data_IF_626579242946
#
_entry.id   IF_626579242946
#
_cell.length_a   1.000
_cell.length_b   1.000
_cell.length_c   1.000
_cell.angle_alpha   90.00
_cell.angle_beta   90.00
_cell.angle_gamma   90.00
#
_symmetry.space_group_name_H-M   'P 1'
#
loop_
_entity.id
_entity.type
_entity.pdbx_description
1 polymer ?
#
# COMPACT_ATOMS: atom_id res chain seq x y z
N UNK A 1 -14.78 5.50 -2.32
CA UNK A 1 -13.83 5.42 -3.76
C UNK A 1 -13.37 4.04 -3.33
N UNK A 2 -12.76 3.57 -4.17
CA UNK A 2 -11.75 2.54 -4.45
C UNK A 2 -10.70 2.91 -4.80
N UNK A 3 -9.57 2.10 -4.33
CA UNK A 3 -8.13 2.50 -4.10
C UNK A 3 -7.31 0.97 -3.93
N UNK A 4 -6.25 0.70 -4.90
CA UNK A 4 -5.78 -0.61 -4.63
C UNK A 4 -4.38 -0.09 -4.83
N UNK A 5 -3.40 -1.10 -3.57
CA UNK A 5 -2.00 -1.00 -4.03
C UNK A 5 -1.69 -1.83 -5.25
N UNK A 6 -0.70 -1.53 -6.24
CA UNK A 6 -0.36 -2.24 -6.91
C UNK A 6 1.34 -3.02 -6.46
N UNK A 7 1.57 -4.42 -6.73
CA UNK A 7 3.29 -4.58 -6.90
C UNK A 7 3.31 -5.66 -7.97
N UNK A 8 3.41 -4.90 -9.05
CA UNK A 8 3.66 -5.31 -10.48
C UNK A 8 4.85 -5.98 -10.17
N UNK A 9 5.83 -6.02 -9.56
CA UNK A 9 7.21 -7.01 -9.68
C UNK A 9 6.66 -8.47 -9.20
N UNK A 10 5.96 -8.23 -8.18
CA UNK A 10 5.14 -9.59 -7.40
C UNK A 10 3.73 -10.12 -8.10
N UNK A 11 3.19 -9.31 -9.06
CA UNK A 11 2.37 -9.19 -9.45
C UNK A 11 1.15 -9.69 -8.61
N UNK A 12 1.05 -8.79 -7.36
CA UNK A 12 0.05 -8.73 -5.84
C UNK A 12 -0.70 -7.52 -6.19
N UNK A 13 -1.64 -7.33 -5.20
CA UNK A 13 -2.32 -6.23 -4.95
C UNK A 13 -2.76 -6.17 -3.56
N UNK A 14 -3.65 -4.78 -3.41
CA UNK A 14 -4.19 -5.15 -1.66
C UNK A 14 -5.18 -3.72 -2.24
N UNK A 15 -6.92 -4.59 -2.82
CA UNK A 15 -7.55 -3.16 -2.70
C UNK A 15 -8.32 -2.93 -1.48
N UNK A 16 -8.78 -1.66 -1.12
CA UNK A 16 -9.17 -1.26 -0.52
C UNK A 16 -10.40 -0.49 -1.17
N UNK A 17 -11.77 -0.99 -0.59
CA UNK A 17 -13.35 -0.58 -0.85
C UNK A 17 -14.20 0.33 0.16
N UNK A 18 -14.11 1.29 -0.37
CA UNK A 18 -15.07 2.57 0.04
C UNK A 18 -14.00 3.15 0.55
N UNK A 19 -13.00 3.78 0.43
CA UNK A 19 -11.82 3.92 1.31
C UNK A 19 -12.19 6.02 1.19
N UNK A 20 -12.08 6.74 2.33
CA UNK A 20 -12.35 8.15 2.81
C UNK A 20 -11.30 8.58 1.77
N UNK A 21 -11.18 9.96 1.58
CA UNK A 21 -10.05 11.07 1.32
C UNK A 21 -8.98 10.96 2.19
N UNK A 22 -8.93 10.81 3.05
CA UNK A 22 -8.06 10.64 4.85
C UNK A 22 -7.29 9.22 4.36
N UNK A 23 -8.05 8.29 4.53
CA UNK A 23 -7.32 7.03 4.21
C UNK A 23 -6.88 6.73 2.54
N UNK A 24 -6.72 7.39 1.69
CA UNK A 24 -6.33 7.31 0.64
C UNK A 24 -4.89 8.64 1.11
N UNK A 25 -5.40 9.70 1.98
CA UNK A 25 -3.84 10.73 1.66
C UNK A 25 -2.85 9.51 2.93
N UNK A 26 -3.58 8.75 3.69
CA UNK A 26 -2.59 7.92 4.52
C UNK A 26 -1.57 6.78 3.62
N UNK A 27 -2.64 6.17 2.86
CA UNK A 27 -2.06 4.91 2.50
C UNK A 27 -1.07 5.61 1.18
N UNK A 28 -0.80 6.74 0.45
CA UNK A 28 -0.29 7.54 -0.62
C UNK A 28 0.89 7.83 0.07
N UNK A 29 1.12 8.43 1.81
CA UNK A 29 1.98 8.48 2.48
C UNK A 29 3.03 7.49 2.67
N UNK A 30 2.34 6.22 3.48
CA UNK A 30 3.06 5.25 4.09
C UNK A 30 3.94 4.76 2.53
N UNK A 31 2.73 4.50 1.77
CA UNK A 31 3.74 4.08 0.17
C UNK A 31 4.71 4.51 -0.54
N UNK A 32 5.04 6.25 -0.74
CA UNK A 32 5.76 6.87 -1.08
C UNK A 32 7.13 6.91 0.07
N UNK A 33 6.80 6.76 1.35
CA UNK A 33 7.74 6.78 2.56
C UNK A 33 8.58 5.51 1.99
N UNK A 34 7.69 3.91 1.82
CA UNK A 34 8.01 2.84 1.86
C UNK A 34 9.19 2.79 0.86
N UNK A 35 8.60 3.31 -1.02
CA UNK A 35 9.16 3.06 -2.22
C UNK A 35 10.22 3.74 -1.93
N UNK A 36 10.43 4.67 -1.46
CA UNK A 36 11.82 5.83 -1.15
C UNK A 36 12.68 4.82 -0.27
N UNK A 37 12.33 4.16 0.59
CA UNK A 37 13.10 3.64 1.84
C UNK A 37 14.11 2.21 1.15
N UNK A 38 13.01 1.79 0.62
CA UNK A 38 13.23 0.12 0.09
C UNK A 38 13.59 0.28 -1.34
N UNK A 39 13.53 1.14 -2.26
CA UNK A 39 13.84 1.21 -3.58
C UNK A 39 13.25 0.51 -4.33
N UNK A 40 11.30 0.12 -4.01
CA UNK A 40 10.81 -0.31 -4.69
C UNK A 40 9.55 0.30 -5.35
N UNK A 41 8.63 0.15 -6.07
CA UNK A 41 7.87 0.55 -6.61
C UNK A 41 6.51 -0.21 -6.98
N UNK A 42 6.01 0.26 -5.64
CA UNK A 42 4.34 0.20 -5.62
C UNK A 42 3.71 1.41 -6.47
N UNK A 43 2.82 1.38 -6.45
CA UNK A 43 1.63 2.11 -7.61
C UNK A 43 0.20 2.41 -6.68
N UNK A 44 -0.27 3.13 -6.40
CA UNK A 44 -1.43 3.18 -5.52
C UNK A 44 -2.62 3.94 -7.12
N UNK A 45 -3.18 3.32 -7.46
CA UNK A 45 -4.25 3.34 -8.56
C UNK A 45 -5.83 3.86 -7.53
N UNK A 46 -6.15 4.77 -7.92
CA UNK A 46 -7.48 5.71 -6.91
C UNK A 46 -8.71 5.76 -8.49
N UNK A 47 -9.62 5.17 -7.98
CA UNK A 47 -11.20 5.25 -8.57
C UNK A 47 -11.10 3.98 -9.72
N UNK A 48 -10.40 2.41 -9.43
CA UNK A 48 -10.41 1.43 -9.89
C UNK A 48 -11.41 0.51 -10.07
N UNK A 49 -11.58 -0.22 -10.89
CA UNK A 49 -12.20 -1.68 -10.42
C UNK A 49 -11.34 -2.27 -10.59
N UNK A 50 -11.68 -3.00 -9.29
CA UNK A 50 -10.44 -4.81 -8.64
C UNK A 50 -10.50 -5.58 -9.59
N UNK A 51 -12.16 -5.75 -10.52
CA UNK A 51 -12.08 -6.54 -11.45
C UNK A 51 -10.69 -6.70 -12.40
N UNK A 52 -10.20 -5.38 -12.83
CA UNK A 52 -9.18 -5.42 -13.78
C UNK A 52 -7.65 -6.26 -13.29
N UNK A 53 -7.20 -6.07 -11.99
CA UNK A 53 -5.97 -6.84 -11.50
C UNK A 53 -6.67 -8.42 -11.29
N UNK A 54 -7.71 -8.77 -11.34
CA UNK A 54 -7.78 -10.71 -11.26
C UNK A 54 -8.07 -10.73 -12.74
N UNK A 55 -8.08 -9.51 -13.57
CA UNK A 55 -7.81 -10.57 -14.96
C UNK A 55 -6.65 -10.30 -15.54
N UNK A 56 -5.74 -9.99 -14.83
CA UNK A 56 -4.17 -9.59 -14.96
C UNK A 56 -3.37 -10.83 -14.35
N UNK A 57 -3.90 -11.22 -13.93
CA UNK A 57 -3.63 -12.56 -13.25
C UNK A 57 -2.79 -12.23 -11.76
N UNK A 58 -3.18 -10.93 -11.16
CA UNK A 58 -2.62 -10.55 -9.83
C UNK A 58 -3.34 -11.44 -8.92
N UNK A 59 -2.30 -11.83 -7.45
CA UNK A 59 -2.99 -12.25 -6.38
C UNK A 59 -3.11 -11.16 -5.48
N UNK A 60 -4.41 -11.40 -4.76
CA UNK A 60 -4.58 -10.35 -3.51
C UNK A 60 -3.96 -10.60 -2.45
N UNK A 61 -3.43 -10.27 -1.82
CA UNK A 61 -2.29 -9.60 -0.66
C UNK A 61 -3.11 -8.61 0.21
N UNK A 62 -3.98 -9.16 1.13
CA UNK A 62 -5.04 -8.46 2.13
C UNK A 62 -3.55 -7.42 2.92
N UNK A 63 -2.23 -8.42 3.36
CA UNK A 63 -1.44 -7.85 4.09
C UNK A 63 -0.26 -7.60 3.40
N UNK A 64 -0.07 -6.72 2.72
CA UNK A 64 0.74 -6.20 1.58
C UNK A 64 0.99 -4.98 2.52
N UNK A 65 0.31 -3.89 2.91
CA UNK A 65 0.89 -2.26 3.72
C UNK A 65 1.10 -2.90 4.88
N UNK A 66 0.22 -3.71 5.92
CA UNK A 66 1.08 -4.09 7.44
C UNK A 66 1.95 -4.39 7.14
N UNK A 67 2.27 -5.26 6.55
CA UNK A 67 3.75 -6.35 6.40
C UNK A 67 4.72 -4.90 5.88
N UNK A 68 4.25 -3.62 4.96
CA UNK A 68 5.89 -3.60 4.69
C UNK A 68 5.86 -2.15 5.69
N UNK A 69 4.90 -1.37 6.33
CA UNK A 69 4.80 -0.65 7.34
C UNK A 69 5.90 -1.65 8.84
N UNK A 70 5.40 -2.72 8.81
CA UNK A 70 6.43 -3.28 9.81
C UNK A 70 7.47 -3.67 9.66
N UNK A 71 8.35 -3.71 7.93
CA UNK A 71 9.52 -3.51 7.59
C UNK A 71 9.90 -2.31 7.50
N UNK A 72 9.39 -1.19 7.36
CA UNK A 72 9.64 0.21 7.62
C UNK A 72 9.90 0.48 9.09
N UNK A 73 8.94 0.00 9.76
CA UNK A 73 9.20 0.13 11.04
C UNK A 73 10.77 -0.49 11.81
N UNK A 74 10.68 -1.33 11.63
CA UNK A 74 11.91 -2.22 12.16
C UNK A 74 13.21 -2.11 11.27
N UNK A 75 13.41 -1.07 10.20
CA UNK A 75 14.83 -0.84 9.92
C UNK A 75 14.68 1.07 9.70
N UNK A 76 14.10 1.56 10.84
CA UNK A 76 14.38 3.03 11.28
C UNK A 76 15.88 3.37 11.13
N UNK A 77 16.58 4.46 10.50
CA UNK A 77 17.89 4.94 10.85
C UNK A 77 17.37 6.02 12.00
N UNK A 78 18.43 6.86 12.24
CA UNK A 78 18.48 8.01 13.26
C UNK A 78 17.69 9.19 12.73
N UNK A 79 16.94 9.79 13.15
CA UNK A 79 15.90 10.62 12.47
C UNK A 79 14.84 10.07 12.08
N UNK A 80 14.20 9.10 11.43
CA UNK A 80 13.33 8.85 10.98
C UNK A 80 12.14 8.68 12.02
N UNK A 81 10.84 8.64 11.45
CA UNK A 81 10.06 8.26 12.33
C UNK A 81 8.94 7.23 12.03
N UNK A 82 8.32 6.64 12.62
CA UNK A 82 7.55 5.49 12.53
C UNK A 82 6.33 5.21 11.83
N UNK A 83 5.98 5.28 10.98
CA UNK A 83 4.28 4.99 10.23
C UNK A 83 3.51 3.91 10.82
N UNK A 84 2.38 4.76 11.53
CA UNK A 84 1.73 4.19 11.91
C UNK A 84 1.00 3.24 11.04
N UNK A 85 0.08 2.45 12.16
CA UNK A 85 -0.47 0.90 11.56
C UNK A 85 -1.49 2.05 10.61
N UNK A 86 -2.23 0.87 9.58
CA UNK A 86 -3.26 0.53 9.35
C UNK A 86 -4.57 0.02 10.32
N UNK A 87 -5.28 1.23 10.88
CA UNK A 87 -5.99 0.87 11.85
C UNK A 87 -7.56 1.81 11.10
N UNK A 88 -8.79 0.03 10.83
CA UNK A 88 -9.75 0.79 10.41
C UNK A 88 -10.70 0.52 11.48
N UNK A 89 -11.28 1.79 12.35
CA UNK A 89 -12.11 1.77 13.02
C UNK A 89 -13.69 1.89 12.52
#
# INVERSE_FOLDING_TARGET
>A
MNLVIEDFANMRYHPFIFCTEGEQMFVMDCINKINKKFKINLIVHIGVDTNDFTKKNFEMDQGILDKLIMKYNSNLVEGEVLLSHWTRD
#
